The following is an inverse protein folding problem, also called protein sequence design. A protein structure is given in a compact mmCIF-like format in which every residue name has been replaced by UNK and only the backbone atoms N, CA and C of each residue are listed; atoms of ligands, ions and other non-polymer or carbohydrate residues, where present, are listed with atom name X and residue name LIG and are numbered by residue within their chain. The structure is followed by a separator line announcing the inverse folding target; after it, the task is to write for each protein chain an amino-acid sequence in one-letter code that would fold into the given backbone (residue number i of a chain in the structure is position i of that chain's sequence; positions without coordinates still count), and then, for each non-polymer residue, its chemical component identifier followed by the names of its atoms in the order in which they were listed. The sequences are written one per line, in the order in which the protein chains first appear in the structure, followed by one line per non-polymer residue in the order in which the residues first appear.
data_IF_070287202314
#
_entry.id   IF_070287202314
#
_cell.length_a   1.000
_cell.length_b   1.000
_cell.length_c   1.000
_cell.angle_alpha   90.00
_cell.angle_beta   90.00
_cell.angle_gamma   90.00
#
_symmetry.space_group_name_H-M   'P 1'
#
loop_
_entity.id
_entity.type
_entity.pdbx_description
1 polymer ?
#
# COMPACT_ATOMS: atom_id res chain seq x y z
N UNK A 1 -29.90 16.69 14.42
CA UNK A 1 -28.35 16.06 13.89
C UNK A 1 -28.06 14.83 13.89
N UNK A 2 -28.01 14.13 12.95
CA UNK A 2 -27.99 12.76 12.92
C UNK A 2 -26.28 12.35 13.12
N UNK A 3 -25.68 12.01 14.13
CA UNK A 3 -24.51 11.31 14.57
C UNK A 3 -24.31 10.32 13.64
N UNK A 4 -23.83 10.66 12.66
CA UNK A 4 -23.07 9.69 11.62
C UNK A 4 -22.31 8.47 12.53
N UNK A 5 -23.30 6.89 12.46
CA UNK A 5 -22.40 5.62 13.41
C UNK A 5 -21.26 5.93 12.78
N UNK A 6 -20.35 5.74 14.06
CA UNK A 6 -18.77 4.90 13.03
C UNK A 6 -18.86 4.06 12.85
N UNK A 7 -18.79 3.86 11.04
CA UNK A 7 -18.30 2.39 10.24
C UNK A 7 -17.66 1.30 11.29
N UNK A 8 -18.04 0.28 12.17
CA UNK A 8 -17.27 -0.46 13.18
C UNK A 8 -15.97 -1.06 12.23
N UNK A 9 -15.06 -0.44 12.65
CA UNK A 9 -13.46 -0.95 12.83
C UNK A 9 -13.77 -2.83 12.71
N UNK A 10 -13.17 -3.08 11.41
CA UNK A 10 -13.47 -4.95 11.82
C UNK A 10 -12.35 -5.12 12.84
N UNK A 11 -12.58 -6.35 13.38
CA UNK A 11 -11.31 -6.97 13.85
C UNK A 11 -10.16 -7.36 13.11
N UNK A 12 -9.36 -7.17 13.12
CA UNK A 12 -8.09 -7.35 12.83
C UNK A 12 -7.05 -7.20 13.75
N UNK A 13 -6.08 -8.58 13.65
CA UNK A 13 -5.23 -8.10 14.84
C UNK A 13 -3.82 -7.64 14.09
N UNK A 14 -2.17 -7.11 14.77
CA UNK A 14 -1.55 -6.70 14.66
C UNK A 14 -0.66 -8.00 13.57
N UNK A 15 -0.72 -9.22 14.29
CA UNK A 15 -0.40 -10.89 13.42
C UNK A 15 -0.66 -10.61 11.98
N UNK A 16 -2.47 -10.48 11.65
CA UNK A 16 -2.93 -11.04 10.83
C UNK A 16 -2.05 -9.66 9.59
N UNK A 17 -1.76 -8.22 9.90
CA UNK A 17 -0.78 -7.35 9.08
C UNK A 17 0.34 -8.12 8.83
N UNK A 18 1.06 -8.66 9.98
CA UNK A 18 2.16 -8.78 9.94
C UNK A 18 2.60 -9.94 8.89
N UNK A 19 1.43 -10.92 8.79
CA UNK A 19 1.56 -12.21 7.85
C UNK A 19 1.10 -11.40 6.56
N UNK A 20 0.01 -11.00 6.20
CA UNK A 20 -0.12 -10.23 5.07
C UNK A 20 1.19 -10.01 4.22
N UNK A 21 1.39 -8.57 4.79
CA UNK A 21 2.96 -7.54 4.49
C UNK A 21 4.01 -8.65 3.99
N UNK A 22 4.53 -9.89 4.74
CA UNK A 22 5.01 -10.95 4.36
C UNK A 22 5.31 -11.53 3.32
N UNK A 23 3.87 -11.95 3.09
CA UNK A 23 3.53 -12.91 2.46
C UNK A 23 3.35 -11.80 1.02
N UNK A 24 2.70 -10.38 0.85
CA UNK A 24 2.77 -9.41 0.09
C UNK A 24 4.21 -9.39 -0.88
N UNK A 25 5.53 -9.05 0.38
CA UNK A 25 6.16 -8.89 -0.42
C UNK A 25 7.40 -10.01 -0.66
N UNK A 26 7.00 -11.11 -0.35
CA UNK A 26 7.62 -12.21 -0.79
C UNK A 26 7.07 -12.45 -2.56
N UNK A 27 5.59 -12.08 -2.83
CA UNK A 27 5.35 -11.72 -3.76
C UNK A 27 5.99 -10.54 -4.69
N UNK A 28 6.08 -9.49 -4.44
CA UNK A 28 6.60 -8.67 -5.04
C UNK A 28 7.90 -8.63 -5.61
N UNK A 29 8.92 -9.46 -4.56
CA UNK A 29 10.17 -9.91 -5.14
C UNK A 29 10.07 -10.55 -6.11
N UNK A 30 9.02 -11.43 -6.66
CA UNK A 30 9.11 -12.66 -7.58
C UNK A 30 8.63 -11.99 -8.78
N UNK A 31 7.65 -10.63 -9.05
CA UNK A 31 6.73 -10.15 -9.66
C UNK A 31 8.29 -9.64 -10.62
N UNK A 32 8.02 -10.08 -12.03
CA UNK A 32 8.71 -9.42 -12.96
C UNK A 32 8.24 -8.41 -13.70
N UNK A 33 7.01 -7.26 -12.98
CA UNK A 33 7.19 -5.76 -13.14
C UNK A 33 7.77 -5.13 -11.91
N UNK A 34 6.76 -5.31 -11.02
CA UNK A 34 7.22 -4.41 -9.52
C UNK A 34 8.76 -5.05 -9.04
N UNK A 35 8.78 -6.28 -9.19
CA UNK A 35 10.46 -6.75 -8.49
C UNK A 35 11.26 -5.93 -8.96
N UNK A 36 11.41 -5.58 -10.50
CA UNK A 36 12.55 -4.40 -10.72
C UNK A 36 12.61 -3.32 -9.82
N UNK A 37 11.47 -2.78 -9.79
CA UNK A 37 11.13 -1.33 -9.36
C UNK A 37 11.73 -1.29 -7.59
N UNK A 38 11.07 -2.61 -6.92
CA UNK A 38 11.43 -2.25 -5.63
C UNK A 38 12.82 -2.48 -5.31
N UNK A 39 13.55 -3.46 -5.91
CA UNK A 39 14.71 -4.07 -6.09
C UNK A 39 16.27 -2.72 -6.38
N UNK A 40 15.23 -2.17 -6.76
CA UNK A 40 16.24 -0.74 -7.50
C UNK A 40 16.01 0.30 -6.26
N UNK A 41 14.84 0.56 -5.51
CA UNK A 41 14.40 0.95 -4.21
C UNK A 41 14.80 0.42 -3.04
N UNK A 42 15.01 -0.15 -2.82
CA UNK A 42 15.43 -1.17 -1.29
C UNK A 42 16.53 -1.67 -1.79
N UNK A 43 16.81 -2.93 -2.50
CA UNK A 43 18.12 -3.62 -2.16
C UNK A 43 17.70 -4.67 -3.37
N UNK A 44 18.84 -5.04 -4.41
CA UNK A 44 18.91 -6.18 -5.42
C UNK A 44 18.27 -7.59 -4.84
N UNK A 45 18.77 -7.75 -3.86
CA UNK A 45 18.64 -9.05 -2.87
C UNK A 45 17.92 -8.80 -1.81
N UNK A 46 17.65 -10.24 -1.15
CA UNK A 46 16.41 -9.91 0.43
C UNK A 46 17.45 -10.02 0.93
N UNK A 47 17.62 -8.88 2.29
CA UNK A 47 18.47 -8.62 3.20
C UNK A 47 17.63 -7.74 4.11
N UNK A 48 18.58 -7.28 5.37
CA UNK A 48 18.23 -6.35 6.56
C UNK A 48 17.05 -4.73 5.90
N UNK A 49 17.56 -4.74 4.66
CA UNK A 49 16.62 -3.27 3.98
C UNK A 49 15.60 -3.75 3.60
N UNK A 50 15.43 -5.21 3.30
CA UNK A 50 13.93 -5.78 3.15
C UNK A 50 12.67 -5.36 4.32
N UNK A 51 13.75 -6.18 4.93
CA UNK A 51 13.13 -6.53 6.51
C UNK A 51 12.62 -4.82 7.08
N UNK A 52 13.67 -4.38 7.01
CA UNK A 52 13.15 -2.70 7.65
C UNK A 52 12.03 -1.98 6.76
N UNK A 53 11.80 -2.37 5.96
CA UNK A 53 11.12 -1.74 4.16
C UNK A 53 9.71 -2.45 4.85
N UNK A 54 9.43 -3.97 4.83
CA UNK A 54 8.42 -4.30 5.56
C UNK A 54 7.91 -4.30 6.91
N UNK A 55 8.84 -4.25 7.90
CA UNK A 55 8.41 -3.99 9.13
C UNK A 55 7.81 -2.11 9.09
N UNK A 56 8.33 -1.26 8.38
CA UNK A 56 8.18 0.46 8.16
C UNK A 56 6.15 0.29 7.74
N UNK A 57 6.07 -0.92 6.30
CA UNK A 57 5.12 -1.11 6.03
C UNK A 57 3.39 -1.94 6.41
N UNK A 58 4.21 -2.83 7.40
CA UNK A 58 3.48 -2.79 8.50
C UNK A 58 2.90 -2.45 9.51
N UNK A 59 3.97 -1.65 9.56
CA UNK A 59 3.52 -0.28 10.77
C UNK A 59 2.49 0.94 9.98
N UNK A 60 2.69 0.64 8.92
CA UNK A 60 1.78 1.91 8.04
C UNK A 60 0.11 1.20 8.00
N UNK A 61 0.56 -0.01 7.61
CA UNK A 61 -1.15 -1.12 7.77
C UNK A 61 -1.54 -0.91 9.21
N UNK A 62 -0.89 -0.94 10.28
CA UNK A 62 -1.54 -1.23 11.50
C UNK A 62 -1.96 0.60 11.72
N UNK A 63 -1.41 1.41 11.33
CA UNK A 63 -1.68 2.65 11.75
C UNK A 63 -2.99 2.80 10.81
N UNK A 64 -2.82 2.39 9.44
CA UNK A 64 -3.89 2.71 8.54
C UNK A 64 -5.41 1.66 9.33
N UNK A 65 -5.47 0.93 9.62
CA UNK A 65 -6.49 -0.07 10.33
C UNK A 65 -7.13 0.63 11.58
N UNK A 66 -6.61 1.19 12.52
CA UNK A 66 -5.89 1.86 13.98
C UNK A 66 -5.90 1.45 15.07
N UNK A 67 -4.41 0.08 14.78
CA UNK A 67 -4.08 -0.98 15.66
C UNK A 67 -3.39 0.42 16.83
N UNK A 68 -2.13 0.70 15.99
CA UNK A 68 -1.24 1.39 16.50
C UNK A 68 -1.15 3.13 16.16
N UNK A 69 -0.17 3.37 16.43
CA UNK A 69 -0.02 4.73 15.29
C UNK A 69 1.75 5.09 15.21
N UNK A 70 2.50 4.28 15.11
CA UNK A 70 3.42 4.33 15.14
C UNK A 70 4.49 4.67 13.94
N UNK A 71 3.48 4.68 12.91
CA UNK A 71 3.64 5.23 11.66
C UNK A 71 3.66 6.84 11.55
N UNK A 72 4.91 7.32 10.92
CA UNK A 72 5.29 8.64 10.75
C UNK A 72 5.30 9.18 9.25
N UNK A 73 5.62 8.23 8.33
CA UNK A 73 6.02 8.54 7.40
C UNK A 73 4.87 9.47 6.42
N UNK A 74 5.49 9.83 5.10
CA UNK A 74 4.32 10.32 3.88
C UNK A 74 4.54 9.33 2.79
N UNK A 75 3.61 8.30 2.68
CA UNK A 75 3.71 7.14 1.51
C UNK A 75 3.53 8.38 0.29
N UNK A 76 2.48 8.90 -0.09
CA UNK A 76 2.13 9.72 -1.25
C UNK A 76 3.05 10.53 -1.64
N UNK A 77 3.81 11.09 -0.86
CA UNK A 77 5.19 11.88 -1.24
C UNK A 77 6.22 11.21 -1.81
N UNK A 78 6.67 9.97 -0.90
CA UNK A 78 7.69 8.84 -1.36
C UNK A 78 7.10 8.49 -3.16
N UNK A 79 6.01 7.70 -3.43
CA UNK A 79 5.81 7.37 -4.74
C UNK A 79 5.76 8.48 -5.67
N UNK A 80 4.91 9.89 -4.98
CA UNK A 80 5.19 11.10 -6.12
C UNK A 80 6.95 11.50 -6.33
N UNK A 81 7.53 11.30 -5.52
CA UNK A 81 8.78 11.41 -5.38
C UNK A 81 9.88 10.43 -6.56
N UNK A 82 9.53 9.30 -6.87
CA UNK A 82 10.07 8.53 -7.21
C UNK A 82 9.63 8.37 -8.85
N UNK A 83 10.68 8.25 -9.68
CA UNK A 83 10.44 8.53 -11.24
C UNK A 83 10.49 7.29 -11.90
N UNK A 84 10.81 6.13 -11.14
CA UNK A 84 10.32 4.78 -11.59
C UNK A 84 8.59 4.50 -11.24
N UNK A 85 8.00 4.88 -10.52
CA UNK A 85 6.94 4.96 -10.08
C UNK A 85 5.53 5.74 -11.06
N UNK A 86 4.81 4.40 -12.19
CA UNK A 86 3.79 5.18 -13.28
C UNK A 86 2.81 4.41 -12.85
N UNK A 87 1.64 5.32 -12.94
CA UNK A 87 0.23 5.53 -12.21
C UNK A 87 -0.06 4.44 -12.76
N UNK A 88 0.53 3.40 -13.89
CA UNK A 88 -0.02 2.21 -14.68
C UNK A 88 -0.28 0.63 -13.52
N UNK A 89 1.05 0.62 -12.80
CA UNK A 89 1.84 -0.22 -11.87
C UNK A 89 0.81 -0.24 -10.74
N UNK A 90 0.22 1.14 -10.08
CA UNK A 90 -0.69 0.60 -9.20
C UNK A 90 -1.88 -0.58 -9.49
N UNK A 91 -2.56 -0.74 -10.46
CA UNK A 91 -3.44 -1.58 -11.06
C UNK A 91 -2.72 -3.18 -10.41
N UNK A 92 -1.47 -3.64 -10.77
CA UNK A 92 -0.83 -4.88 -10.66
C UNK A 92 -0.52 -4.97 -9.32
N UNK A 93 -0.14 -3.57 -8.23
CA UNK A 93 0.31 -3.89 -7.31
C UNK A 93 -1.48 -4.07 -6.33
N UNK A 94 -1.98 -3.35 -6.56
CA UNK A 94 -3.27 -3.74 -6.02
C UNK A 94 -3.83 -4.91 -6.44
N UNK A 95 -3.85 -5.61 -7.67
CA UNK A 95 -4.51 -6.76 -7.64
C UNK A 95 -3.76 -7.53 -7.12
N UNK A 96 -2.32 -8.16 -6.48
CA UNK A 96 -1.57 -8.97 -6.26
C UNK A 96 -1.70 -8.50 -4.62
N UNK A 97 -1.87 -7.19 -4.22
CA UNK A 97 -2.29 -7.08 -2.96
C UNK A 97 -3.57 -7.86 -2.20
N UNK A 98 -4.60 -7.39 -3.25
CA UNK A 98 -6.10 -7.96 -2.95
C UNK A 98 -6.30 -9.90 -2.56
N UNK A 99 -5.31 -10.37 -3.69
CA UNK A 99 -4.86 -12.13 -4.19
C UNK A 99 -4.07 -12.38 -2.60
N UNK A 100 -3.58 -12.03 -2.53
CA UNK A 100 -2.63 -11.85 -1.15
C UNK A 100 -3.39 -12.37 -0.08
N UNK A 101 -4.44 -10.89 0.17
CA UNK A 101 -4.95 -11.01 1.24
C UNK A 101 -6.05 -11.78 1.28
N UNK A 102 -6.68 -12.28 0.14
CA UNK A 102 -7.75 -13.29 0.32
C UNK A 102 -7.05 -14.69 0.43
N UNK A 103 -5.42 -15.00 0.23
CA UNK A 103 -5.11 -16.31 0.34
C UNK A 103 -4.53 -16.18 1.93
N UNK A 104 -4.07 -15.73 2.88
CA UNK A 104 -3.56 -15.40 4.04
C UNK A 104 -5.17 -14.46 4.95
N UNK A 105 -5.72 -14.30 5.13
CA UNK A 105 -6.85 -13.46 5.89
C UNK A 105 -8.35 -14.18 5.92
N UNK A 106 -8.81 -14.40 6.67
CA UNK A 106 -10.38 -14.65 6.75
C UNK A 106 -11.28 -14.13 5.93
N UNK A 107 -12.06 -14.41 4.80
CA UNK A 107 -12.85 -13.61 3.72
C UNK A 107 -13.34 -11.99 4.27
N UNK A 108 -13.90 -11.93 5.39
CA UNK A 108 -14.36 -10.75 6.01
C UNK A 108 -12.64 -9.70 5.99
N UNK A 109 -11.92 -9.93 6.62
CA UNK A 109 -10.31 -9.15 6.68
C UNK A 109 -9.75 -8.77 5.60
N UNK A 110 -9.79 -10.10 4.60
CA UNK A 110 -9.52 -9.49 3.16
C UNK A 110 -10.28 -8.72 2.58
N UNK A 111 -11.32 -8.73 2.54
CA UNK A 111 -12.36 -7.99 1.58
C UNK A 111 -12.08 -6.45 2.55
N UNK A 112 -11.76 -5.97 3.11
CA UNK A 112 -11.89 -4.92 3.96
C UNK A 112 -10.61 -4.45 3.79
N UNK A 113 -8.96 -5.20 4.03
CA UNK A 113 -8.33 -4.86 3.42
C UNK A 113 -7.50 -4.41 2.00
N UNK A 114 -8.55 -5.35 1.02
CA UNK A 114 -8.55 -4.79 0.08
C UNK A 114 -8.84 -3.46 -0.37
N UNK A 115 -10.13 -3.42 0.26
CA UNK A 115 -11.28 -2.34 0.08
C UNK A 115 -10.51 -1.45 0.63
N UNK A 116 -9.28 -1.02 1.63
CA UNK A 116 -9.06 -0.30 2.00
C UNK A 116 -7.53 0.39 1.69
N UNK A 117 -7.10 -0.90 0.32
CA UNK A 117 -5.90 -0.31 -0.43
C UNK A 117 -6.14 -0.24 -1.28
N UNK A 118 -7.57 -0.72 -2.29
CA UNK A 118 -8.01 0.04 -3.25
C UNK A 118 -7.91 1.99 -2.69
N UNK A 119 -8.58 2.26 -1.74
CA UNK A 119 -9.04 3.77 -1.64
C UNK A 119 -7.70 4.54 -1.36
N UNK A 120 -6.62 3.65 -1.16
CA UNK A 120 -5.45 4.57 -0.74
C UNK A 120 -4.86 4.45 -1.61
N UNK A 121 -4.36 3.84 -2.81
CA UNK A 121 -3.80 3.33 -3.90
C UNK A 121 -4.44 3.97 -4.96
N UNK A 122 -5.66 4.76 -4.82
CA UNK A 122 -6.12 5.30 -5.75
C UNK A 122 -6.25 6.97 -5.34
N UNK A 123 -5.82 7.12 -4.34
CA UNK A 123 -5.40 8.41 -4.17
C UNK A 123 -3.58 8.96 -4.72
N UNK A 124 -3.01 7.78 -4.08
CA UNK A 124 -1.57 7.90 -4.89
C UNK A 124 -1.41 7.29 -6.00
N UNK A 125 -2.12 7.10 -6.56
CA UNK A 125 -2.09 6.74 -8.24
C UNK A 125 -2.87 8.37 -9.13
N UNK A 126 -3.58 8.68 -8.36
CA UNK A 126 -3.98 10.19 -8.41
C UNK A 126 -2.77 11.56 -8.20
N UNK A 127 -2.38 11.22 -7.14
CA UNK A 127 -1.28 12.18 -7.32
C UNK A 127 -0.07 11.52 -8.07
N UNK A 128 0.10 10.54 -7.98
CA UNK A 128 1.05 10.72 -9.48
C UNK A 128 1.27 10.72 -10.72
N UNK A 129 0.22 10.68 -11.08
CA UNK A 129 -0.81 11.27 -12.19
C UNK A 129 -0.38 13.26 -12.36
N UNK A 130 -1.33 13.30 -11.33
CA UNK A 130 -0.83 15.15 -11.03
C UNK A 130 0.91 15.43 -10.70
N UNK A 131 1.87 14.29 -11.43
CA UNK A 131 3.25 14.55 -10.71
C UNK A 131 3.82 15.73 -11.85
N UNK A 132 4.48 16.78 -11.50
CA UNK A 132 5.09 17.62 -12.31
C UNK A 132 4.03 19.26 -12.96
N UNK A 133 3.08 19.05 -12.26
CA UNK A 133 1.54 20.27 -12.47
C UNK A 133 1.76 21.53 -11.78
N UNK A 134 2.29 22.18 -12.52
CA UNK A 134 1.88 23.66 -11.82
C UNK A 134 0.79 23.48 -10.79
N UNK A 135 0.71 24.67 -10.11
CA UNK A 135 -0.05 24.96 -9.06
C UNK A 135 -1.41 25.79 -9.50
N UNK A 136 -2.62 24.98 -9.44
CA UNK A 136 -3.37 26.04 -10.02
C UNK A 136 -4.03 25.11 -11.62
N UNK A 137 -3.38 24.72 -12.25
CA UNK A 137 -3.59 23.75 -13.60
C UNK A 137 -4.78 22.88 -13.20
N UNK A 138 -5.66 22.63 -14.12
CA UNK A 138 -6.40 21.77 -14.30
C UNK A 138 -5.86 20.66 -14.22
N UNK A 139 -6.52 19.42 -13.42
CA UNK A 139 -6.21 17.79 -13.17
C UNK A 139 -5.99 16.90 -14.47
N UNK A 140 -4.70 16.64 -14.36
CA UNK A 140 -4.97 15.37 -15.64
C UNK A 140 -5.57 14.19 -15.37
N UNK A 141 -6.73 13.95 -15.98
CA UNK A 141 -7.35 12.88 -15.84
C UNK A 141 -7.18 11.59 -16.78
N UNK A 142 -6.32 11.86 -17.61
CA UNK A 142 -5.43 10.49 -18.13
C UNK A 142 -3.49 10.74 -18.23
#
# INVERSE_FOLDING_TARGET
MTNATPVPKFEIEPEDIDRLVAAFYERIRADATLGPVFARAIAPEDGPEWRAHEAKIAAFWRNAVGIDRSYDGNPTRVHVLNDEVMPGMFSGWLALFRKTAEEVLPPEKAMRMAALADRIGDGMRYAVTQRGQEKGAPPKLF
#
